data_IF_242445536408
#
_entry.id   IF_242445536408
#
_cell.length_a   1.000
_cell.length_b   1.000
_cell.length_c   1.000
_cell.angle_alpha   90.00
_cell.angle_beta   90.00
_cell.angle_gamma   90.00
#
_symmetry.space_group_name_H-M   'P 1'
#
loop_
_entity.id
_entity.type
_entity.pdbx_description
1 polymer ?
#
# COMPACT_ATOMS: atom_id res chain seq x y z
N UNK A 1 -28.43 3.15 8.20
CA UNK A 1 -27.88 2.04 7.62
C UNK A 1 -28.38 1.20 6.71
N UNK A 2 -26.95 1.36 5.66
CA UNK A 2 -27.09 1.20 3.93
C UNK A 2 -26.83 -0.65 3.72
N UNK A 3 -27.86 -0.49 2.79
CA UNK A 3 -27.37 -2.13 2.39
C UNK A 3 -26.85 -1.97 1.22
N UNK A 4 -25.79 -3.33 0.97
CA UNK A 4 -25.14 -3.60 -0.25
C UNK A 4 -25.99 -3.87 -1.30
N UNK A 5 -26.41 -3.42 -2.31
CA UNK A 5 -26.94 -3.16 -3.14
C UNK A 5 -25.86 -3.93 -4.58
N UNK A 6 -24.69 -3.95 -4.71
CA UNK A 6 -23.78 -4.47 -5.45
C UNK A 6 -22.45 -4.64 -5.37
N UNK A 7 -21.78 -5.37 -5.43
CA UNK A 7 -20.38 -5.65 -5.45
C UNK A 7 -19.46 -6.19 -6.46
N UNK A 8 -18.68 -5.31 -7.04
CA UNK A 8 -17.57 -5.35 -8.47
C UNK A 8 -16.33 -5.61 -8.01
N UNK A 9 -15.47 -6.03 -9.11
CA UNK A 9 -14.31 -6.76 -8.77
C UNK A 9 -13.69 -6.25 -10.40
N UNK A 10 -12.11 -5.63 -10.31
CA UNK A 10 -11.88 -5.84 -11.50
C UNK A 10 -10.36 -5.80 -11.36
N UNK A 11 -9.85 -6.89 -12.34
CA UNK A 11 -8.35 -6.91 -12.24
C UNK A 11 -7.64 -6.17 -12.51
N UNK A 12 -6.68 -5.34 -12.19
CA UNK A 12 -5.88 -4.24 -12.49
C UNK A 12 -4.22 -4.86 -12.41
N UNK A 13 -3.91 -4.22 -13.15
CA UNK A 13 -2.33 -4.29 -13.31
C UNK A 13 -1.76 -2.57 -13.54
N UNK A 14 -1.03 -2.49 -13.07
CA UNK A 14 -0.34 -1.17 -12.70
C UNK A 14 1.13 -1.71 -13.23
N UNK A 15 1.92 -1.44 -14.53
CA UNK A 15 3.31 -1.58 -14.79
C UNK A 15 4.13 -0.64 -14.37
N UNK A 16 5.41 -1.00 -14.37
CA UNK A 16 6.12 -0.35 -13.75
C UNK A 16 6.96 0.77 -15.15
N UNK A 17 7.32 1.47 -15.10
CA UNK A 17 8.37 1.94 -15.84
C UNK A 17 9.47 1.43 -16.02
N UNK A 18 10.22 1.06 -14.93
CA UNK A 18 11.41 0.35 -14.82
C UNK A 18 11.24 -0.79 -14.05
N UNK A 19 11.01 -2.19 -14.48
CA UNK A 19 11.36 -3.29 -13.87
C UNK A 19 12.16 -3.43 -12.58
N UNK A 20 11.98 -4.09 -11.49
CA UNK A 20 13.54 -4.01 -10.56
C UNK A 20 13.07 -5.48 -10.15
N UNK A 21 14.21 -5.81 -9.67
CA UNK A 21 14.79 -7.01 -9.09
C UNK A 21 14.09 -7.57 -7.65
N UNK A 22 13.64 -8.50 -7.26
CA UNK A 22 13.42 -8.70 -5.56
C UNK A 22 14.05 -10.22 -5.32
N UNK A 23 14.10 -10.77 -4.86
CA UNK A 23 14.59 -12.24 -3.94
C UNK A 23 13.89 -12.98 -4.98
N UNK A 24 12.67 -13.67 -5.62
CA UNK A 24 11.73 -13.92 -5.90
C UNK A 24 12.07 -13.86 -7.67
N UNK A 25 12.57 -12.56 -7.77
CA UNK A 25 13.10 -12.17 -9.59
C UNK A 25 12.62 -10.70 -10.00
N UNK A 26 12.37 -10.82 -10.98
CA UNK A 26 11.90 -9.59 -11.70
C UNK A 26 10.40 -9.35 -11.41
N UNK A 27 10.74 -8.08 -11.39
CA UNK A 27 8.90 -7.60 -11.02
C UNK A 27 8.74 -6.54 -12.08
N UNK A 28 7.63 -6.78 -13.42
CA UNK A 28 7.31 -5.92 -13.96
C UNK A 28 6.29 -4.54 -13.93
N UNK A 29 5.73 -4.95 -12.81
CA UNK A 29 3.98 -4.19 -12.35
C UNK A 29 3.70 -4.90 -10.88
N UNK A 30 2.55 -4.06 -10.43
CA UNK A 30 2.23 -4.98 -9.59
C UNK A 30 0.28 -5.14 -10.14
N UNK A 31 0.02 -6.37 -10.01
CA UNK A 31 -1.52 -6.72 -10.51
C UNK A 31 -2.04 -7.31 -9.15
N UNK A 32 -3.74 -6.48 -9.01
CA UNK A 32 -4.21 -6.54 -7.69
C UNK A 32 -5.65 -6.77 -8.35
N UNK A 33 -6.14 -6.92 -7.41
CA UNK A 33 -7.80 -6.97 -7.84
C UNK A 33 -8.91 -5.04 -7.01
N UNK A 34 -9.22 -4.36 -8.02
CA UNK A 34 -9.84 -3.06 -7.71
C UNK A 34 -11.35 -3.67 -7.07
N UNK A 35 -11.82 -3.36 -6.02
CA UNK A 35 -13.15 -3.49 -5.42
C UNK A 35 -13.81 -2.44 -5.33
N UNK A 36 -15.23 -2.69 -6.05
CA UNK A 36 -16.21 -1.25 -5.90
C UNK A 36 -17.39 -2.10 -4.92
N UNK A 37 -18.17 -1.65 -4.37
CA UNK A 37 -19.27 -2.01 -2.84
C UNK A 37 -20.06 -0.92 -3.69
N UNK A 38 -21.41 -0.65 -4.01
CA UNK A 38 -22.35 -0.13 -4.14
C UNK A 38 -23.70 -0.01 -2.92
N UNK A 39 -23.94 0.79 -2.26
CA UNK A 39 -25.52 0.73 -1.48
C UNK A 39 -26.98 0.80 -2.23
N UNK A 40 -27.74 0.85 -2.01
CA UNK A 40 -28.94 0.86 -2.11
C UNK A 40 -29.47 1.95 -1.78
N UNK A 41 -28.80 3.19 -1.81
CA UNK A 41 -28.85 4.46 -1.45
C UNK A 41 -27.90 5.41 -2.86
N UNK A 42 -27.09 4.28 -2.88
CA UNK A 42 -26.16 4.90 -4.30
C UNK A 42 -24.58 5.27 -3.71
N UNK A 43 -24.54 4.86 -2.81
CA UNK A 43 -23.30 5.66 -1.90
C UNK A 43 -22.26 3.96 -2.47
N UNK A 44 -20.89 4.22 -3.01
CA UNK A 44 -20.17 3.80 -3.25
C UNK A 44 -18.79 3.73 -2.73
N UNK A 45 -18.18 2.49 -2.45
CA UNK A 45 -17.05 2.66 -1.36
C UNK A 45 -15.76 1.81 -2.47
N UNK A 46 -14.72 2.04 -2.72
CA UNK A 46 -13.21 1.67 -3.17
C UNK A 46 -12.81 0.60 -2.18
N UNK A 47 -12.25 -0.40 -2.78
CA UNK A 47 -11.64 -1.38 -1.84
C UNK A 47 -10.74 -1.94 -2.78
N UNK A 48 -9.21 -2.66 -2.24
CA UNK A 48 -8.35 -3.36 -3.11
C UNK A 48 -7.90 -4.75 -2.15
N UNK A 49 -8.20 -6.15 -2.83
CA UNK A 49 -7.46 -6.87 -2.78
C UNK A 49 -6.10 -7.43 -3.48
N UNK A 50 -5.78 -8.90 -2.83
CA UNK A 50 -4.41 -9.00 -2.71
C UNK A 50 -3.90 -9.71 -4.20
N UNK A 51 -4.98 -10.30 -4.92
CA UNK A 51 -4.32 -11.15 -5.81
C UNK A 51 -5.69 -10.78 -6.79
N UNK A 52 -5.00 -10.83 -8.54
CA UNK A 52 -6.06 -10.57 -9.22
C UNK A 52 -6.94 -11.66 -9.97
N UNK A 53 -6.46 -12.88 -9.02
CA UNK A 53 -7.61 -13.90 -9.19
C UNK A 53 -8.94 -13.61 -8.58
N UNK A 54 -8.63 -12.88 -7.38
CA UNK A 54 -10.17 -12.51 -6.92
C UNK A 54 -11.25 -11.59 -7.42
N UNK A 55 -10.90 -10.92 -8.38
CA UNK A 55 -12.29 -10.42 -9.25
C UNK A 55 -12.91 -10.99 -9.39
N UNK A 56 -12.03 -12.81 -9.89
CA UNK A 56 -13.39 -13.71 -10.55
C UNK A 56 -14.28 -14.34 -9.10
N UNK A 57 -13.68 -14.61 -8.08
CA UNK A 57 -14.37 -14.58 -6.61
C UNK A 57 -15.39 -13.85 -6.72
N UNK A 58 -15.23 -12.90 -6.40
CA UNK A 58 -16.22 -11.51 -6.10
C UNK A 58 -17.19 -11.23 -7.22
N UNK A 59 -16.87 -11.70 -8.34
CA UNK A 59 -17.83 -11.36 -9.52
C UNK A 59 -18.81 -12.48 -9.25
N UNK A 60 -18.87 -13.47 -8.62
CA UNK A 60 -19.40 -14.97 -8.41
C UNK A 60 -19.92 -15.05 -7.02
N UNK A 61 -20.36 -16.05 -6.86
CA UNK A 61 -21.23 -16.83 -5.72
C UNK A 61 -20.21 -15.88 -3.82
N UNK A 62 -19.45 -15.68 -4.08
CA UNK A 62 -18.51 -14.81 -2.71
C UNK A 62 -18.99 -13.11 -2.96
N UNK A 63 -19.07 -12.06 -3.79
CA UNK A 63 -19.82 -11.00 -4.08
C UNK A 63 -21.18 -11.35 -4.12
N UNK A 64 -22.19 -12.29 -4.31
CA UNK A 64 -23.46 -11.98 -4.19
C UNK A 64 -23.64 -12.43 -2.92
N UNK A 65 -22.76 -13.13 -1.71
CA UNK A 65 -23.27 -13.63 -0.32
C UNK A 65 -23.40 -11.95 0.10
N UNK A 66 -23.32 -10.92 -0.13
CA UNK A 66 -22.85 -9.82 0.57
C UNK A 66 -23.90 -8.64 -0.02
N UNK A 67 -25.07 -9.23 -0.88
CA UNK A 67 -25.79 -8.15 -1.68
C UNK A 67 -27.09 -8.35 -0.83
N UNK A 68 -27.88 -7.80 -0.50
CA UNK A 68 -29.05 -7.34 0.49
C UNK A 68 -28.76 -7.09 1.95
N UNK A 69 -27.43 -7.16 2.02
CA UNK A 69 -26.64 -7.39 3.46
C UNK A 69 -26.80 -6.17 3.74
N UNK A 70 -26.59 -5.74 5.36
CA UNK A 70 -26.21 -4.37 6.21
C UNK A 70 -24.71 -4.15 6.04
N UNK A 71 -24.50 -3.06 5.78
CA UNK A 71 -23.25 -2.52 5.48
C UNK A 71 -22.57 -2.64 6.53
N UNK A 72 -22.72 -2.64 8.27
CA UNK A 72 -22.39 -2.41 9.57
C UNK A 72 -21.81 -3.73 9.90
N UNK A 73 -23.49 -4.52 9.78
CA UNK A 73 -22.92 -6.27 10.13
C UNK A 73 -21.91 -6.61 8.93
N UNK A 74 -22.00 -6.54 7.77
CA UNK A 74 -20.72 -6.83 7.15
C UNK A 74 -19.45 -6.90 7.30
N UNK A 75 -19.49 -5.06 7.53
CA UNK A 75 -17.93 -4.84 8.18
C UNK A 75 -17.43 -5.33 9.49
N UNK A 76 -18.73 -5.74 10.43
CA UNK A 76 -17.94 -6.02 11.82
C UNK A 76 -18.37 -7.71 11.72
N UNK A 77 -18.61 -8.58 10.56
CA UNK A 77 -18.06 -10.12 10.41
C UNK A 77 -16.68 -9.85 9.62
N UNK A 78 -16.44 -9.19 9.08
CA UNK A 78 -14.90 -8.95 8.65
C UNK A 78 -13.88 -8.83 9.20
N UNK A 79 -14.28 -7.51 10.50
CA UNK A 79 -13.08 -7.03 10.85
C UNK A 79 -12.12 -8.28 11.57
N UNK A 80 -13.15 -9.64 12.20
CA UNK A 80 -12.46 -10.41 13.07
C UNK A 80 -11.62 -11.81 11.82
N UNK A 81 -12.77 -11.91 10.99
CA UNK A 81 -12.52 -12.30 10.04
C UNK A 81 -10.90 -13.38 10.00
N UNK A 82 -10.49 -14.83 10.20
CA UNK A 82 -9.29 -15.33 10.26
C UNK A 82 -8.83 -15.17 9.31
N UNK A 83 -7.10 -14.65 9.07
CA UNK A 83 -6.43 -14.51 7.71
C UNK A 83 -6.12 -15.95 7.25
N UNK A 84 -6.43 -16.71 6.15
CA UNK A 84 -5.52 -17.64 5.85
C UNK A 84 -4.10 -17.28 5.33
N UNK A 85 -3.25 -18.05 5.96
CA UNK A 85 -1.96 -18.19 5.76
C UNK A 85 -1.54 -18.08 4.55
N UNK A 86 -0.54 -17.14 4.33
CA UNK A 86 0.28 -17.11 3.02
C UNK A 86 0.80 -18.66 2.67
N UNK A 87 -0.06 -18.52 1.05
CA UNK A 87 0.98 -19.83 0.07
C UNK A 87 2.22 -19.64 -0.28
N UNK A 88 3.46 -20.07 0.08
CA UNK A 88 4.64 -20.09 -0.72
C UNK A 88 4.79 -21.45 -2.08
N UNK A 89 4.70 -20.94 -2.82
CA UNK A 89 4.91 -21.76 -4.51
C UNK A 89 6.14 -22.28 -4.10
N UNK A 90 6.53 -22.93 -5.33
CA UNK A 90 7.69 -24.18 -5.85
C UNK A 90 8.41 -22.59 -6.64
N UNK A 91 7.61 -21.64 -7.21
CA UNK A 91 8.26 -20.31 -8.08
C UNK A 91 8.44 -19.08 -7.38
N UNK A 92 9.25 -19.32 -5.91
CA UNK A 92 9.08 -18.39 -5.21
C UNK A 92 8.33 -16.89 -4.73
N UNK A 93 7.13 -17.11 -5.56
CA UNK A 93 5.79 -16.67 -5.31
C UNK A 93 5.22 -16.53 -4.19
N UNK A 94 4.71 -15.74 -3.50
CA UNK A 94 3.62 -15.88 -2.04
C UNK A 94 2.18 -15.90 -2.76
N UNK A 95 0.73 -16.69 -2.82
CA UNK A 95 -0.06 -16.67 -2.91
C UNK A 95 -0.82 -15.81 -1.47
N UNK A 96 -1.12 -14.61 -1.40
CA UNK A 96 -2.64 -14.00 -0.63
C UNK A 96 -3.92 -14.34 -1.14
N UNK A 97 -4.96 -15.23 0.01
CA UNK A 97 -5.96 -15.35 -0.68
C UNK A 97 -6.71 -14.16 0.60
N UNK A 98 -7.34 -12.92 0.51
CA UNK A 98 -7.98 -12.27 1.13
C UNK A 98 -9.00 -11.31 0.17
N UNK A 99 -9.70 -12.19 -0.68
CA UNK A 99 -10.56 -11.64 -1.50
C UNK A 99 -11.63 -10.03 -0.61
N UNK A 100 -12.08 -11.04 0.53
CA UNK A 100 -12.84 -10.47 1.18
C UNK A 100 -12.07 -8.90 1.96
N UNK A 101 -10.93 -8.65 1.71
CA UNK A 101 -10.03 -7.46 1.93
C UNK A 101 -10.26 -7.00 1.26
N UNK A 102 -10.90 -6.66 0.11
CA UNK A 102 -11.28 -5.25 -0.66
C UNK A 102 -12.26 -5.16 -0.22
N UNK A 103 -13.28 -5.91 -0.08
CA UNK A 103 -14.81 -6.04 -0.11
C UNK A 103 -15.09 -5.09 1.40
N UNK A 104 -14.14 -5.21 2.46
CA UNK A 104 -14.25 -4.79 3.97
C UNK A 104 -13.37 -3.35 4.04
N UNK A 105 -12.74 -2.69 3.06
CA UNK A 105 -11.92 -1.86 2.49
C UNK A 105 -12.87 -0.98 2.52
N UNK A 106 -13.87 -1.22 0.80
CA UNK A 106 -14.86 -0.67 0.35
C UNK A 106 -16.24 -0.39 1.76
N UNK A 107 -16.08 -1.06 2.77
CA UNK A 107 -17.19 -0.74 3.25
C UNK A 107 -16.77 0.37 4.15
N UNK A 108 -15.10 0.12 4.78
CA UNK A 108 -14.73 1.46 5.71
C UNK A 108 -14.96 2.79 4.81
N UNK A 109 -14.78 2.81 3.55
CA UNK A 109 -14.99 3.62 2.81
C UNK A 109 -16.47 4.20 2.93
N UNK A 110 -17.39 3.50 2.50
CA UNK A 110 -18.63 3.42 2.01
C UNK A 110 -18.96 4.49 3.90
N UNK A 111 -18.84 4.18 5.28
CA UNK A 111 -18.99 4.22 6.45
C UNK A 111 -18.64 5.58 6.45
N UNK A 112 -17.22 6.35 5.92
CA UNK A 112 -16.83 7.07 6.05
C UNK A 112 -17.34 8.69 5.54
N UNK A 113 -17.70 7.80 4.52
CA UNK A 113 -19.04 8.66 3.41
C UNK A 113 -20.18 9.27 3.57
N UNK A 114 -20.73 8.41 4.49
CA UNK A 114 -22.22 8.37 5.36
C UNK A 114 -21.65 8.74 6.29
N UNK A 115 -20.74 9.41 7.01
CA UNK A 115 -20.70 9.94 8.18
C UNK A 115 -20.01 11.31 7.64
N UNK A 116 -19.61 11.66 6.62
CA UNK A 116 -19.63 12.85 5.68
C UNK A 116 -18.09 13.49 6.27
N UNK A 117 -17.19 11.79 6.70
CA UNK A 117 -15.83 12.27 7.17
C UNK A 117 -14.92 11.59 6.16
N UNK A 118 -13.79 12.82 5.79
CA UNK A 118 -12.18 11.89 5.30
C UNK A 118 -12.19 10.34 5.91
N UNK A 119 -11.58 9.32 5.37
CA UNK A 119 -11.48 7.95 5.97
C UNK A 119 -10.58 8.21 7.34
N UNK A 120 -9.15 8.85 7.02
CA UNK A 120 -8.08 8.94 8.18
C UNK A 120 -8.88 9.62 9.16
N UNK A 121 -9.90 10.65 9.48
CA UNK A 121 -10.78 11.46 10.70
C UNK A 121 -11.86 10.18 10.93
N UNK A 122 -12.37 9.71 10.37
CA UNK A 122 -13.54 8.33 10.75
C UNK A 122 -12.97 7.45 11.46
N UNK A 123 -11.33 6.91 11.10
CA UNK A 123 -10.76 5.78 12.03
C UNK A 123 -10.26 6.15 13.00
N UNK A 124 -9.89 7.70 13.02
CA UNK A 124 -9.11 8.37 14.23
C UNK A 124 -10.00 9.11 15.17
N UNK A 125 -11.42 9.07 15.20
CA UNK A 125 -12.60 8.62 16.22
C UNK A 125 -12.05 7.96 17.11
N UNK A 126 -11.54 6.33 17.19
CA UNK A 126 -11.46 5.57 18.09
C UNK A 126 -10.05 5.07 18.50
N UNK A 127 -9.01 5.87 18.02
CA UNK A 127 -7.74 6.08 17.78
C UNK A 127 -7.05 7.57 18.17
N UNK A 128 -6.27 7.53 19.35
CA UNK A 128 -5.49 8.81 19.21
C UNK A 128 -4.76 9.03 17.74
N UNK A 129 -5.31 10.24 17.51
CA UNK A 129 -4.96 10.82 16.14
C UNK A 129 -4.05 10.62 15.58
N UNK A 130 -2.35 10.58 16.44
CA UNK A 130 -1.07 10.37 16.60
C UNK A 130 -0.70 9.20 17.10
N UNK A 131 -1.23 8.00 16.90
CA UNK A 131 -1.06 6.52 16.34
C UNK A 131 -0.25 6.24 15.50
N UNK A 132 0.87 6.63 15.35
CA UNK A 132 1.58 6.74 14.44
C UNK A 132 1.58 5.44 13.73
N UNK A 133 1.11 4.82 12.60
CA UNK A 133 1.23 3.68 11.68
C UNK A 133 2.91 3.34 11.80
N UNK A 134 2.83 2.46 12.23
CA UNK A 134 3.84 1.92 12.42
C UNK A 134 4.14 0.69 11.29
N UNK A 135 5.46 1.61 10.76
CA UNK A 135 5.96 0.53 9.30
C UNK A 135 6.47 -0.62 9.26
N UNK A 136 5.77 -1.41 9.30
CA UNK A 136 6.06 -2.75 10.01
C UNK A 136 7.70 -3.25 9.78
N UNK A 137 8.44 -3.20 10.88
CA UNK A 137 9.68 -3.76 10.59
C UNK A 137 10.09 -5.04 10.10
N UNK A 138 8.94 -6.19 9.60
CA UNK A 138 8.96 -7.36 9.60
C UNK A 138 9.11 -7.69 7.80
N UNK A 139 9.89 -7.17 6.74
CA UNK A 139 10.33 -7.21 5.34
C UNK A 139 11.50 -7.33 5.38
N UNK A 140 11.97 -8.03 4.42
CA UNK A 140 13.63 -8.24 4.09
C UNK A 140 13.80 -6.98 2.80
N UNK A 141 13.88 -5.74 3.83
CA UNK A 141 13.48 -4.42 3.13
C UNK A 141 14.80 -3.63 3.56
N UNK A 142 15.46 -3.23 2.73
CA UNK A 142 16.72 -1.99 3.27
C UNK A 142 16.13 -0.94 3.63
N UNK A 143 16.26 0.06 4.82
CA UNK A 143 15.50 1.58 5.44
C UNK A 143 16.85 2.39 5.21
N UNK A 144 16.61 3.59 4.72
CA UNK A 144 17.85 4.50 5.57
C UNK A 144 16.80 5.95 5.22
N UNK A 145 17.23 6.52 6.64
CA UNK A 145 16.72 8.01 6.63
C UNK A 145 17.60 9.38 6.85
N UNK A 146 17.18 10.17 6.30
CA UNK A 146 18.12 11.82 6.89
C UNK A 146 17.23 11.94 8.30
N UNK A 147 18.56 13.07 8.69
CA UNK A 147 18.73 13.91 9.93
C UNK A 147 17.38 14.68 9.59
N UNK A 148 16.12 14.55 9.96
CA UNK A 148 14.89 15.67 9.87
C UNK A 148 15.32 16.98 10.01
N UNK A 149 15.36 17.68 8.82
CA UNK A 149 15.33 19.29 9.00
C UNK A 149 14.02 20.20 9.53
N UNK A 150 14.50 21.08 10.31
CA UNK A 150 13.45 21.48 11.45
C UNK A 150 12.72 22.83 10.25
N UNK A 151 11.47 22.12 9.42
CA UNK A 151 10.96 22.51 8.28
C UNK A 151 9.78 22.34 8.93
N UNK A 152 9.13 21.70 9.57
CA UNK A 152 7.56 22.25 9.43
C UNK A 152 7.11 23.38 9.59
N UNK A 153 6.89 24.15 7.84
CA UNK A 153 5.97 25.31 7.79
C UNK A 153 4.77 25.24 8.37
N UNK A 154 4.13 25.94 9.52
CA UNK A 154 2.94 25.34 10.00
C UNK A 154 2.27 26.15 8.64
N UNK A 155 1.01 25.25 8.58
CA UNK A 155 0.33 25.56 7.29
C UNK A 155 -0.38 27.29 7.30
N UNK A 156 -0.09 28.28 7.32
CA UNK A 156 -1.19 28.66 7.29
C UNK A 156 -2.87 28.55 7.76
N UNK A 157 -3.09 29.09 8.68
CA UNK A 157 -4.62 29.18 9.78
C UNK A 157 -5.29 29.51 8.63
N UNK A 158 -6.44 28.62 8.05
CA UNK A 158 -7.07 29.21 6.82
C UNK A 158 -7.41 28.26 5.66
N UNK A 159 -6.35 27.55 5.03
CA UNK A 159 -6.50 26.72 4.28
C UNK A 159 -6.50 25.04 4.72
N UNK A 160 -7.17 24.26 4.46
CA UNK A 160 -7.21 22.80 4.51
C UNK A 160 -6.13 21.85 3.64
N UNK A 161 -5.06 22.06 3.86
CA UNK A 161 -3.60 21.36 3.32
C UNK A 161 -4.48 19.79 3.55
N UNK A 162 -4.73 19.11 2.05
CA UNK A 162 -4.85 17.83 1.67
C UNK A 162 -4.32 16.84 2.80
N UNK A 163 -4.79 15.87 3.68
CA UNK A 163 -3.89 15.19 4.43
C UNK A 163 -2.93 14.88 3.92
N UNK A 164 -3.01 13.91 2.54
CA UNK A 164 -2.14 13.58 1.49
C UNK A 164 -0.90 14.51 1.24
N UNK A 165 -1.09 15.42 1.32
CA UNK A 165 0.28 16.44 1.19
C UNK A 165 1.09 16.37 2.41
N UNK A 166 0.78 15.71 3.81
CA UNK A 166 1.21 16.23 4.55
C UNK A 166 2.19 14.63 5.89
N UNK A 167 1.71 13.50 5.03
CA UNK A 167 2.21 12.12 4.71
C UNK A 167 4.01 12.33 4.79
N UNK A 168 4.66 11.93 5.05
CA UNK A 168 5.84 11.84 4.25
C UNK A 168 6.15 10.08 3.59
N UNK A 169 6.68 10.89 2.49
CA UNK A 169 6.76 9.67 0.89
C UNK A 169 7.91 8.65 1.97
N UNK A 170 7.97 7.81 1.27
CA UNK A 170 9.34 7.21 1.63
C UNK A 170 9.74 6.57 -0.06
N UNK A 171 10.53 6.84 -0.74
CA UNK A 171 11.38 6.36 -1.48
C UNK A 171 11.39 5.29 -1.75
N UNK A 172 11.26 4.67 -3.04
CA UNK A 172 11.24 2.95 -3.29
C UNK A 172 12.67 2.91 -4.22
N UNK A 173 13.96 2.24 -3.66
CA UNK A 173 14.81 2.07 -4.66
C UNK A 173 14.97 0.31 -4.72
N UNK A 174 15.66 0.05 -5.81
CA UNK A 174 15.74 -1.46 -6.34
C UNK A 174 16.78 -1.41 -7.24
N UNK A 175 17.39 -2.94 -7.33
CA UNK A 175 18.46 -2.69 -8.81
C UNK A 175 17.31 -2.89 -9.57
N UNK A 176 17.80 -1.89 -10.71
CA UNK A 176 16.54 -1.96 -11.97
C UNK A 176 17.66 -2.52 -13.17
N UNK A 177 17.29 -3.76 -13.62
CA UNK A 177 18.55 -3.76 -14.91
C UNK A 177 18.23 -3.23 -15.98
N UNK A 178 19.83 -2.71 -16.44
CA UNK A 178 19.93 -1.80 -17.70
C UNK A 178 18.97 0.39 -16.80
N UNK A 179 19.04 0.31 -15.80
CA UNK A 179 18.66 2.00 -15.57
C UNK A 179 19.80 1.28 -14.24
N UNK A 180 19.47 0.95 -13.10
CA UNK A 180 20.20 1.00 -12.09
C UNK A 180 20.52 -0.41 -11.39
N UNK A 181 22.00 -0.83 -11.79
CA UNK A 181 22.22 -1.78 -11.65
C UNK A 181 23.78 -2.45 -10.84
N UNK A 182 23.93 -1.24 -10.16
CA UNK A 182 25.01 -1.11 -9.32
C UNK A 182 24.63 -0.45 -8.11
N UNK A 183 25.83 -0.97 -6.72
CA UNK A 183 25.25 0.25 -5.50
C UNK A 183 25.59 1.24 -6.08
N UNK A 184 26.36 2.14 -6.66
CA UNK A 184 26.69 3.20 -6.76
C UNK A 184 25.63 4.21 -7.31
N UNK A 185 24.74 3.82 -8.61
CA UNK A 185 24.05 3.94 -9.25
C UNK A 185 22.90 3.91 -8.26
N UNK A 186 22.39 3.40 -7.67
CA UNK A 186 21.26 3.55 -6.62
C UNK A 186 21.51 3.97 -5.45
N UNK A 187 22.57 4.41 -5.18
CA UNK A 187 23.00 5.38 -4.60
C UNK A 187 22.67 6.98 -5.06
N UNK A 188 23.41 6.89 -6.03
CA UNK A 188 22.69 8.32 -7.20
C UNK A 188 21.34 8.26 -7.34
N UNK A 189 20.70 7.77 -7.87
CA UNK A 189 19.09 7.59 -7.58
C UNK A 189 18.56 8.18 -6.05
N UNK A 190 19.01 7.83 -4.91
CA UNK A 190 18.40 8.14 -3.71
C UNK A 190 18.75 8.97 -3.34
N UNK A 191 20.01 9.80 -4.00
CA UNK A 191 20.84 11.07 -3.89
C UNK A 191 19.41 12.02 -4.88
N UNK A 192 19.50 11.64 -6.13
CA UNK A 192 18.52 12.51 -6.81
C UNK A 192 17.29 12.72 -6.30
N UNK A 193 16.84 11.65 -5.63
CA UNK A 193 15.36 11.99 -5.00
C UNK A 193 15.43 13.05 -4.04
N UNK A 194 16.61 13.14 -3.34
CA UNK A 194 16.75 14.17 -2.20
C UNK A 194 16.34 15.17 -2.87
N UNK A 195 17.48 15.63 -3.68
CA UNK A 195 17.10 16.86 -4.45
C UNK A 195 16.57 17.19 -5.45
N UNK A 196 15.54 16.30 -5.94
CA UNK A 196 13.92 16.54 -6.80
C UNK A 196 12.71 17.10 -5.69
N UNK A 197 12.88 15.93 -4.89
CA UNK A 197 11.43 15.86 -4.03
C UNK A 197 11.66 15.99 -2.63
N UNK A 198 12.87 16.54 -1.98
CA UNK A 198 13.58 16.67 -0.77
C UNK A 198 12.78 15.06 0.14
N UNK A 199 13.27 14.33 -0.33
CA UNK A 199 12.79 13.07 0.09
C UNK A 199 13.09 12.61 1.49
N UNK A 200 12.52 12.13 1.93
CA UNK A 200 13.19 11.92 3.84
C UNK A 200 14.10 10.92 4.24
N UNK A 201 12.83 9.65 3.53
CA UNK A 201 12.82 8.44 3.87
C UNK A 201 13.24 7.42 2.52
N UNK A 202 14.25 6.38 2.40
CA UNK A 202 14.33 5.45 1.53
C UNK A 202 13.92 4.39 2.29
N UNK A 203 12.89 3.16 1.35
CA UNK A 203 12.73 1.84 1.46
C UNK A 203 13.34 0.95 0.14
N UNK A 204 14.17 -0.20 0.35
CA UNK A 204 14.20 -0.72 -0.71
C UNK A 204 14.40 -2.82 -0.49
N UNK A 205 14.80 -3.08 -1.80
CA UNK A 205 14.55 -4.19 -1.97
C UNK A 205 16.17 -4.86 -2.15
N UNK A 206 16.81 -6.12 -1.07
CA UNK A 206 17.79 -6.18 -1.02
C UNK A 206 18.09 -8.02 -1.27
N UNK A 207 18.86 -8.75 -0.90
CA UNK A 207 18.86 -10.10 -1.35
C UNK A 207 18.83 -10.77 -2.85
N UNK A 208 19.41 -9.70 -3.56
CA UNK A 208 19.08 -9.95 -5.32
C UNK A 208 20.49 -10.37 -5.47
N UNK A 209 21.85 -9.92 -4.67
CA UNK A 209 22.69 -9.92 -4.75
C UNK A 209 23.33 -10.71 -3.64
N UNK A 210 24.52 -11.31 -3.86
CA UNK A 210 25.71 -11.70 -2.15
C UNK A 210 25.44 -10.43 -1.18
N UNK A 211 25.82 -10.97 -0.31
CA UNK A 211 25.45 -10.15 0.80
C UNK A 211 26.34 -8.60 1.29
N UNK A 212 27.55 -9.21 0.70
CA UNK A 212 28.58 -8.42 0.96
C UNK A 212 28.51 -7.28 0.02
N UNK A 213 27.43 -7.60 -1.13
CA UNK A 213 27.19 -6.19 -1.91
C UNK A 213 25.54 -5.62 -1.61
N UNK A 214 25.20 -6.14 -0.77
CA UNK A 214 23.61 -6.06 -0.36
C UNK A 214 24.38 -4.57 0.96
N UNK A 215 25.46 -4.98 1.60
CA UNK A 215 26.11 -4.11 2.64
C UNK A 215 26.75 -2.86 1.79
N UNK A 216 27.45 -3.05 0.68
CA UNK A 216 27.80 -1.93 0.10
C UNK A 216 27.01 -1.32 -0.17
N UNK A 217 25.99 -1.75 -0.67
CA UNK A 217 24.79 -0.91 -1.09
C UNK A 217 24.35 -0.08 0.08
N UNK A 218 23.49 -0.28 1.00
CA UNK A 218 23.51 0.45 2.17
C UNK A 218 24.33 1.42 2.71
N UNK A 219 25.56 0.98 2.19
CA UNK A 219 26.61 1.99 2.85
C UNK A 219 27.15 3.16 1.63
N UNK A 220 27.08 2.53 0.70
CA UNK A 220 27.01 3.64 -0.53
C UNK A 220 25.55 4.63 -0.39
N UNK A 221 24.50 4.40 -0.02
CA UNK A 221 22.94 5.40 -0.03
C UNK A 221 23.51 5.72 0.99
N UNK A 222 23.83 5.11 2.54
CA UNK A 222 23.94 6.36 3.56
C UNK A 222 25.09 7.47 3.29
N UNK A 223 25.65 7.38 2.51
CA UNK A 223 27.40 8.12 2.36
C UNK A 223 26.87 9.18 1.11
N UNK A 224 25.77 9.01 0.27
CA UNK A 224 25.35 9.37 -0.39
C UNK A 224 24.11 10.70 0.02
N UNK A 225 23.29 10.42 0.77
CA UNK A 225 22.40 11.02 1.30
C UNK A 225 21.99 11.48 2.87
N UNK A 226 23.08 11.34 3.81
CA UNK A 226 23.02 11.26 5.41
C UNK A 226 22.12 10.23 6.23
#
# INVERSE_FOLDING_TARGET
>A
MSRIARVEAWPANAPLEAPYLMAPGTVPGISRTIVRVTTEDGVHGLGESASPLDAAELGGELGQAFVGRDTDEVRAELEPAEIAPPEHRTDAKVLIRNPRAGVEIALWDIAAREAGLPLHAFLAQDRDPLARIPVARTSLKASASRPRRPSFRSAPTGSEVPCRTQVEFTEYFAYRPGREDSPAEIAAYCARMVEEHDSPVFEGKVAVHPVDEDVRLVREIRAAIG
#
